data_IF_565127806007
#
_entry.id   IF_565127806007
#
_cell.length_a   1.000
_cell.length_b   1.000
_cell.length_c   1.000
_cell.angle_alpha   90.00
_cell.angle_beta   90.00
_cell.angle_gamma   90.00
#
_symmetry.space_group_name_H-M   'P 1'
#
loop_
_entity.id
_entity.type
_entity.pdbx_description
1 polymer ?
#
# COMPACT_ATOMS: atom_id res chain seq x y z
N UNK A 1 -4.75 3.68 -10.41
CA UNK A 1 -4.33 3.59 -12.04
C UNK A 1 -4.23 1.94 -12.10
N UNK A 2 -4.40 1.46 -13.37
CA UNK A 2 -4.30 0.40 -13.99
C UNK A 2 -2.96 0.05 -15.01
N UNK A 3 -1.65 -0.13 -14.06
CA UNK A 3 -0.50 -0.20 -15.21
C UNK A 3 -0.53 -0.80 -16.19
N UNK A 4 -1.28 -2.57 -16.00
CA UNK A 4 -1.35 -3.48 -16.54
C UNK A 4 -2.64 -4.32 -16.39
N UNK A 5 -2.88 -4.76 -17.40
CA UNK A 5 -4.30 -5.73 -18.14
C UNK A 5 -3.65 -6.75 -18.82
N UNK A 6 -3.76 -7.99 -18.90
CA UNK A 6 -3.87 -8.91 -19.65
C UNK A 6 -5.28 -9.70 -19.64
N UNK A 7 -6.22 -10.09 -21.09
CA UNK A 7 -7.13 -10.97 -21.00
C UNK A 7 -7.11 -11.51 -22.06
N UNK A 8 -6.61 -13.16 -21.96
CA UNK A 8 -6.12 -13.92 -23.35
C UNK A 8 -7.78 -14.96 -23.36
N UNK A 9 -8.05 -14.91 -24.15
CA UNK A 9 -9.25 -16.74 -24.42
C UNK A 9 -8.47 -17.45 -25.48
N UNK A 10 -8.57 -18.52 -25.12
CA UNK A 10 -7.98 -19.56 -26.10
C UNK A 10 -8.95 -20.76 -25.97
N UNK A 11 -9.34 -21.34 -27.55
CA UNK A 11 -10.64 -22.67 -27.28
C UNK A 11 -9.13 -23.82 -26.64
N UNK A 12 -10.15 -24.23 -26.12
CA UNK A 12 -9.46 -26.11 -25.43
C UNK A 12 -10.06 -26.28 -26.67
N UNK A 13 -9.14 -28.39 -26.67
CA UNK A 13 -9.13 -29.46 -27.27
C UNK A 13 -11.23 -29.73 -27.14
N UNK A 14 -11.92 -29.22 -26.08
CA UNK A 14 -12.84 -29.78 -25.84
C UNK A 14 -14.03 -28.81 -26.16
N UNK A 15 -13.63 -27.90 -26.99
CA UNK A 15 -14.10 -26.48 -27.16
C UNK A 15 -14.68 -25.90 -26.54
N UNK A 16 -14.38 -26.16 -25.17
CA UNK A 16 -14.60 -24.92 -24.26
C UNK A 16 -13.08 -23.51 -24.02
N UNK A 17 -14.52 -22.50 -23.70
CA UNK A 17 -13.65 -21.72 -23.83
C UNK A 17 -12.31 -21.18 -22.65
N UNK A 18 -10.87 -21.32 -22.49
CA UNK A 18 -10.30 -21.01 -21.44
C UNK A 18 -10.08 -19.81 -21.29
N UNK A 19 -9.78 -19.28 -20.25
CA UNK A 19 -10.02 -17.24 -20.21
C UNK A 19 -8.52 -17.28 -19.29
N UNK A 20 -7.20 -16.49 -19.46
CA UNK A 20 -6.55 -16.14 -18.75
C UNK A 20 -6.57 -14.46 -18.65
N UNK A 21 -6.63 -14.36 -17.15
CA UNK A 21 -6.78 -12.93 -16.66
C UNK A 21 -5.60 -12.15 -15.79
N UNK A 22 -4.78 -11.59 -15.90
CA UNK A 22 -3.93 -10.69 -15.11
C UNK A 22 -3.86 -9.64 -15.04
N UNK A 23 -4.36 -8.92 -14.11
CA UNK A 23 -4.56 -7.36 -13.72
C UNK A 23 -3.25 -6.87 -12.26
N UNK A 24 -2.78 -5.96 -12.95
CA UNK A 24 -1.72 -5.04 -11.56
C UNK A 24 -2.40 -3.58 -11.29
N UNK A 25 -3.13 -2.90 -10.38
CA UNK A 25 -3.40 -2.18 -10.28
C UNK A 25 -2.54 -0.90 -9.17
N UNK A 26 -2.22 -0.38 -9.10
CA UNK A 26 -1.29 0.93 -8.31
C UNK A 26 -2.36 2.19 -7.89
N UNK A 27 -2.69 1.96 -6.79
CA UNK A 27 -3.40 3.30 -5.81
C UNK A 27 -1.99 3.99 -4.99
N UNK A 28 -2.07 6.01 -5.71
CA UNK A 28 -1.27 6.58 -4.30
C UNK A 28 -2.32 7.60 -3.70
N UNK A 29 -2.06 7.56 -2.57
CA UNK A 29 -2.50 8.49 -1.81
C UNK A 29 -1.41 9.55 -1.12
N UNK A 30 -1.42 10.72 -0.93
CA UNK A 30 -0.89 11.64 0.19
C UNK A 30 -2.09 12.50 0.62
N UNK A 31 -2.35 12.30 2.01
CA UNK A 31 -2.92 12.93 2.84
C UNK A 31 -2.00 14.42 3.70
N UNK A 32 -2.35 15.75 3.44
CA UNK A 32 -1.42 17.10 3.93
C UNK A 32 -2.33 17.66 5.19
N UNK A 33 -1.62 18.01 5.78
CA UNK A 33 -2.00 19.19 7.11
C UNK A 33 -1.50 19.84 7.38
N UNK A 34 -1.86 21.10 6.88
CA UNK A 34 -0.73 22.15 7.51
C UNK A 34 -1.56 22.79 8.49
N UNK A 35 -0.61 23.70 9.35
CA UNK A 35 -1.40 24.59 10.40
C UNK A 35 -0.34 25.67 10.63
N UNK A 36 -0.80 26.68 9.97
CA UNK A 36 0.09 28.19 10.07
C UNK A 36 -0.53 29.26 11.48
N UNK A 37 0.44 28.79 12.69
CA UNK A 37 -0.31 30.15 13.70
C UNK A 37 1.03 31.48 13.48
N UNK A 38 0.09 32.57 13.00
CA UNK A 38 0.91 34.06 12.42
C UNK A 38 0.34 35.12 13.48
N UNK A 39 0.00 34.58 14.57
CA UNK A 39 -0.68 35.47 15.36
C UNK A 39 0.69 36.14 15.88
N UNK A 40 1.52 35.74 16.38
CA UNK A 40 3.21 36.88 17.55
C UNK A 40 3.49 37.40 15.80
N UNK A 41 3.48 36.53 14.73
CA UNK A 41 3.55 37.55 13.55
C UNK A 41 3.15 38.77 13.46
N UNK A 42 1.65 39.06 13.72
CA UNK A 42 0.61 39.86 13.21
C UNK A 42 0.90 40.95 14.35
N UNK A 43 0.87 40.53 16.09
CA UNK A 43 1.42 41.40 17.10
C UNK A 43 2.68 42.00 17.32
N UNK A 44 3.41 41.99 16.41
CA UNK A 44 4.57 42.70 16.05
C UNK A 44 5.90 41.93 17.21
N UNK A 45 5.51 41.15 17.61
CA UNK A 45 6.30 39.58 18.35
C UNK A 45 7.39 38.86 17.55
N UNK A 46 7.23 39.16 16.37
CA UNK A 46 8.29 38.70 15.53
C UNK A 46 8.17 36.68 15.68
N UNK A 47 7.21 36.31 15.97
CA UNK A 47 6.85 34.44 16.09
C UNK A 47 6.30 34.03 15.20
N UNK A 48 6.85 33.12 14.34
CA UNK A 48 5.46 32.60 13.81
C UNK A 48 5.79 30.94 13.81
N UNK A 49 5.03 30.10 14.17
CA UNK A 49 4.73 28.97 13.82
C UNK A 49 3.98 28.06 12.75
N UNK A 50 4.87 27.25 12.36
CA UNK A 50 4.22 26.10 11.38
C UNK A 50 4.38 24.93 11.58
N UNK A 51 3.07 24.20 11.37
CA UNK A 51 3.56 22.64 11.43
C UNK A 51 2.85 22.43 9.98
N UNK A 52 3.46 20.97 9.08
CA UNK A 52 2.94 20.19 8.28
C UNK A 52 3.03 18.63 8.36
N UNK A 53 1.71 18.16 8.62
CA UNK A 53 2.09 16.67 8.70
C UNK A 53 1.64 15.57 7.32
N UNK A 54 2.41 15.28 6.96
CA UNK A 54 2.25 14.53 5.41
C UNK A 54 2.01 12.79 6.05
N UNK A 55 1.11 12.15 5.35
CA UNK A 55 0.68 11.33 5.41
C UNK A 55 0.63 10.02 3.53
N UNK A 56 1.70 10.00 3.16
CA UNK A 56 1.84 9.29 1.93
C UNK A 56 1.21 7.84 2.20
N UNK A 57 0.72 7.12 1.19
CA UNK A 57 0.19 6.21 1.18
C UNK A 57 0.40 4.95 -0.26
N UNK A 58 0.86 3.91 -0.17
CA UNK A 58 0.79 3.23 -1.34
C UNK A 58 -0.24 1.95 -1.19
N UNK A 59 -0.42 1.70 -2.61
CA UNK A 59 -1.25 0.10 -2.44
C UNK A 59 -1.32 -0.30 -3.58
N UNK A 60 -0.68 -1.91 -3.68
CA UNK A 60 -0.78 -2.69 -5.06
C UNK A 60 -1.59 -3.49 -5.00
N UNK A 61 -2.40 -4.03 -5.75
CA UNK A 61 -2.91 -4.98 -6.02
C UNK A 61 -3.07 -5.45 -7.60
N UNK A 62 -2.41 -6.90 -7.16
CA UNK A 62 -2.47 -8.10 -8.38
C UNK A 62 -3.31 -9.01 -8.46
N UNK A 63 -4.06 -9.91 -9.26
CA UNK A 63 -4.79 -10.61 -9.60
C UNK A 63 -4.65 -11.73 -11.05
N UNK A 64 -4.60 -12.46 -10.72
CA UNK A 64 -4.57 -13.78 -11.67
C UNK A 64 -5.85 -14.35 -11.94
N UNK A 65 -5.88 -14.38 -13.06
CA UNK A 65 -7.28 -15.52 -13.15
C UNK A 65 -7.27 -16.81 -14.12
N UNK A 66 -7.28 -18.14 -13.90
CA UNK A 66 -7.52 -18.88 -14.64
C UNK A 66 -8.57 -19.28 -14.96
N UNK A 67 -9.85 -19.45 -15.72
CA UNK A 67 -11.14 -19.66 -15.88
C UNK A 67 -11.62 -20.52 -17.60
N UNK A 68 -12.25 -21.65 -16.87
CA UNK A 68 -12.69 -22.76 -18.25
C UNK A 68 -14.43 -22.16 -17.96
N UNK A 69 -14.70 -21.54 -19.04
CA UNK A 69 -16.04 -21.22 -19.58
C UNK A 69 -16.83 -22.08 -20.67
N UNK A 70 -18.41 -22.94 -19.90
CA UNK A 70 -18.95 -23.31 -20.46
C UNK A 70 -20.31 -23.05 -20.60
N UNK A 71 -20.60 -22.27 -22.02
CA UNK A 71 -21.67 -20.72 -22.06
C UNK A 71 -21.71 -19.78 -20.42
N UNK A 72 -22.60 -20.11 -19.85
CA UNK A 72 -22.91 -19.10 -18.57
C UNK A 72 -22.43 -19.97 -17.68
N UNK A 73 -21.64 -20.51 -17.71
CA UNK A 73 -20.95 -21.50 -16.63
C UNK A 73 -19.95 -21.16 -16.29
N UNK A 74 -19.00 -21.03 -15.45
CA UNK A 74 -17.42 -20.66 -15.35
C UNK A 74 -16.86 -21.47 -14.06
N UNK A 75 -15.61 -22.23 -14.15
CA UNK A 75 -15.22 -22.75 -13.28
C UNK A 75 -13.61 -22.71 -13.30
N UNK A 76 -12.94 -22.48 -12.30
CA UNK A 76 -11.49 -22.19 -12.31
C UNK A 76 -10.77 -22.00 -11.74
N UNK A 77 -9.72 -21.10 -10.98
CA UNK A 77 -9.23 -20.23 -9.91
C UNK A 77 -8.70 -18.95 -10.20
N UNK A 78 -9.28 -18.05 -9.06
CA UNK A 78 -8.38 -16.97 -9.30
C UNK A 78 -7.28 -16.56 -7.77
N UNK A 79 -6.19 -15.89 -7.91
CA UNK A 79 -5.66 -15.78 -7.29
C UNK A 79 -5.26 -13.96 -6.44
N UNK A 80 -5.29 -13.41 -5.64
CA UNK A 80 -5.54 -12.07 -5.49
C UNK A 80 -4.13 -11.65 -4.31
N UNK A 81 -3.32 -11.08 -4.53
CA UNK A 81 -2.38 -10.31 -4.26
C UNK A 81 -2.12 -8.83 -3.87
N UNK A 82 -2.19 -8.27 -2.59
CA UNK A 82 -2.12 -6.57 -2.47
C UNK A 82 -1.22 -6.50 -1.51
N UNK A 83 -0.50 -5.75 -1.53
CA UNK A 83 1.05 -4.86 -0.69
C UNK A 83 -0.07 -3.77 -0.63
N UNK A 84 0.16 -2.91 0.97
CA UNK A 84 -0.15 -1.72 1.26
C UNK A 84 0.94 -1.39 1.84
N UNK A 85 1.37 -0.07 1.98
CA UNK A 85 2.78 0.69 2.38
C UNK A 85 1.85 2.16 2.87
N UNK A 86 2.28 2.68 4.18
CA UNK A 86 2.34 4.03 4.25
C UNK A 86 3.10 4.34 5.19
N UNK A 87 3.45 5.55 5.69
CA UNK A 87 4.35 6.75 6.10
C UNK A 87 3.58 7.73 6.81
N UNK A 88 4.24 7.90 7.91
CA UNK A 88 3.87 9.79 8.04
C UNK A 88 5.08 10.14 8.46
N UNK A 89 5.13 11.74 7.85
CA UNK A 89 6.24 12.63 8.43
C UNK A 89 5.43 13.69 8.79
N UNK A 90 5.91 14.19 10.20
CA UNK A 90 5.99 15.58 10.44
C UNK A 90 7.32 16.88 10.59
N UNK A 91 6.83 17.65 10.17
CA UNK A 91 8.02 18.77 9.82
C UNK A 91 6.93 19.82 10.89
N UNK A 92 8.03 20.44 11.91
CA UNK A 92 7.64 21.53 12.67
C UNK A 92 8.63 22.54 12.13
N UNK A 93 8.49 23.74 11.98
CA UNK A 93 9.01 25.18 11.75
C UNK A 93 8.53 26.46 13.12
N UNK A 94 9.22 26.66 13.51
CA UNK A 94 9.37 27.51 14.31
C UNK A 94 10.12 28.47 14.33
N UNK A 95 9.85 30.00 14.37
CA UNK A 95 10.27 31.12 14.38
C UNK A 95 9.67 31.90 16.16
N UNK A 96 11.41 32.50 16.50
CA UNK A 96 11.36 32.83 17.79
C UNK A 96 12.25 34.30 17.40
N UNK A 97 11.28 35.43 17.70
CA UNK A 97 11.61 37.05 18.18
C UNK A 97 12.50 36.97 16.38
N UNK A 98 12.02 36.90 15.44
CA UNK A 98 12.27 37.37 13.92
C UNK A 98 13.41 37.13 13.97
N UNK A 99 14.54 35.70 14.52
CA UNK A 99 15.81 36.04 14.57
C UNK A 99 16.53 33.94 14.66
N UNK A 100 15.68 33.42 15.45
CA UNK A 100 15.72 32.29 15.56
C UNK A 100 14.50 31.42 14.49
N UNK A 101 15.52 30.42 13.39
CA UNK A 101 14.59 29.43 13.06
C UNK A 101 14.82 28.36 14.08
N UNK A 102 14.20 27.33 14.22
CA UNK A 102 13.64 26.28 14.30
C UNK A 102 12.92 25.05 13.41
N UNK A 103 13.58 24.08 13.03
CA UNK A 103 12.94 23.20 12.02
C UNK A 103 13.62 21.92 12.87
N UNK A 104 12.05 20.98 13.14
CA UNK A 104 12.66 20.00 13.82
C UNK A 104 11.37 19.23 12.23
N UNK A 105 12.08 18.44 11.95
CA UNK A 105 11.64 16.87 11.76
C UNK A 105 11.34 15.66 12.18
N UNK A 106 10.19 15.21 12.75
CA UNK A 106 9.97 14.23 13.63
C UNK A 106 9.17 13.05 12.45
N UNK A 107 9.84 11.90 12.83
CA UNK A 107 9.66 11.19 11.87
C UNK A 107 8.73 9.65 13.07
N UNK A 108 7.40 9.66 13.19
CA UNK A 108 6.74 8.65 14.44
C UNK A 108 6.96 7.46 14.57
N UNK A 109 7.96 7.11 15.15
CA UNK A 109 8.86 5.71 15.47
C UNK A 109 8.22 4.56 15.45
N UNK A 110 6.69 4.71 15.93
CA UNK A 110 5.43 3.73 15.69
C UNK A 110 4.98 3.47 14.42
N UNK A 111 5.20 4.51 13.29
CA UNK A 111 4.32 4.28 11.80
C UNK A 111 5.59 4.49 10.86
N UNK A 112 7.26 4.53 11.31
CA UNK A 112 7.97 4.43 10.05
C UNK A 112 7.86 4.09 8.28
N UNK A 113 7.19 2.82 8.82
CA UNK A 113 6.29 2.00 7.43
C UNK A 113 5.47 0.93 7.94
N UNK A 114 4.14 1.46 7.52
CA UNK A 114 3.07 0.25 7.81
C UNK A 114 2.96 -0.49 5.86
N UNK A 115 3.88 -2.04 5.98
CA UNK A 115 3.65 -2.62 4.91
C UNK A 115 2.47 -3.58 5.37
N UNK A 116 1.34 -3.76 4.66
CA UNK A 116 1.00 -5.43 4.92
C UNK A 116 0.30 -5.85 3.33
N UNK A 117 0.77 -7.01 3.50
CA UNK A 117 0.71 -8.11 2.65
C UNK A 117 -0.37 -8.71 2.81
N UNK A 118 -1.09 -9.10 2.02
CA UNK A 118 -2.24 -10.32 1.59
C UNK A 118 -2.29 -10.85 0.46
N UNK A 119 -2.14 -12.28 0.57
CA UNK A 119 -2.93 -13.09 -0.24
C UNK A 119 -3.64 -14.04 -0.50
N UNK A 120 -4.75 -14.01 -1.48
CA UNK A 120 -5.93 -14.98 -1.26
C UNK A 120 -5.66 -15.75 -2.69
N UNK A 121 -6.53 -16.99 -2.28
CA UNK A 121 -6.56 -17.95 -3.50
C UNK A 121 -7.78 -18.40 -3.65
N UNK A 122 -8.82 -18.16 -4.63
CA UNK A 122 -10.46 -18.21 -4.46
C UNK A 122 -10.76 -19.31 -5.45
N UNK A 123 -10.83 -20.69 -5.09
CA UNK A 123 -11.64 -21.43 -6.34
C UNK A 123 -13.09 -21.09 -6.88
N UNK A 124 -13.53 -21.40 -8.45
CA UNK A 124 -13.98 -21.03 -9.28
C UNK A 124 -15.06 -22.60 -9.39
N UNK A 125 -15.94 -22.34 -9.15
CA UNK A 125 -16.84 -24.03 -9.41
C UNK A 125 -18.32 -23.68 -9.86
N UNK A 126 -18.60 -23.72 -10.85
CA UNK A 126 -19.52 -23.66 -11.07
C UNK A 126 -20.50 -21.77 -11.10
N UNK A 127 -19.40 -21.12 -11.05
CA UNK A 127 -20.26 -20.36 -10.48
C UNK A 127 -20.34 -19.30 -9.39
N UNK A 128 -19.56 -20.54 -8.75
CA UNK A 128 -19.60 -19.84 -6.82
C UNK A 128 -18.19 -19.78 -6.73
N UNK A 129 -17.86 -19.00 -6.21
CA UNK A 129 -16.51 -18.68 -5.35
C UNK A 129 -16.41 -19.33 -4.11
N UNK A 130 -15.49 -20.07 -3.73
CA UNK A 130 -14.89 -20.85 -2.36
C UNK A 130 -13.53 -20.49 -1.71
N UNK A 131 -13.30 -20.24 -1.27
CA UNK A 131 -11.83 -20.25 -0.64
C UNK A 131 -11.12 -21.36 -0.99
N UNK A 132 -9.93 -21.30 -1.54
CA UNK A 132 -8.88 -22.49 -1.76
C UNK A 132 -8.75 -22.84 -0.51
N UNK A 133 -9.16 -24.16 0.05
CA UNK A 133 -8.35 -24.89 1.35
C UNK A 133 -7.20 -25.29 1.42
N UNK A 134 -5.99 -24.39 0.91
CA UNK A 134 -5.20 -25.06 1.37
C UNK A 134 -4.57 -25.78 2.84
N UNK A 135 -4.44 -26.35 3.05
CA UNK A 135 -3.73 -27.01 4.68
C UNK A 135 -2.41 -25.89 4.97
N UNK A 136 -2.98 -25.38 6.35
CA UNK A 136 -2.13 -23.80 7.09
C UNK A 136 -0.75 -24.41 7.13
N UNK A 137 -0.10 -24.13 6.07
CA UNK A 137 1.51 -24.29 6.51
C UNK A 137 2.30 -23.17 5.61
N UNK A 138 1.86 -22.14 5.00
CA UNK A 138 2.65 -21.14 4.48
C UNK A 138 2.35 -19.66 5.37
N UNK A 139 2.74 -19.50 6.32
CA UNK A 139 2.81 -18.74 7.54
C UNK A 139 3.93 -18.34 8.55
N UNK A 140 5.17 -18.58 7.88
CA UNK A 140 6.68 -18.60 8.64
C UNK A 140 7.60 -17.73 7.64
N UNK A 141 7.15 -17.06 6.71
CA UNK A 141 8.28 -15.99 6.26
C UNK A 141 7.95 -14.77 6.86
N UNK A 142 7.65 -14.22 7.59
CA UNK A 142 7.51 -12.61 8.10
C UNK A 142 8.29 -12.74 9.57
N UNK A 143 9.66 -12.41 9.25
CA UNK A 143 9.74 -11.34 10.25
C UNK A 143 11.28 -11.20 10.08
N UNK A 144 12.09 -10.70 8.92
CA UNK A 144 13.77 -10.61 8.83
C UNK A 144 13.11 -8.45 9.43
N UNK A 145 13.58 -8.53 10.75
CA UNK A 145 14.08 -7.61 11.56
C UNK A 145 15.43 -6.92 10.95
N UNK A 146 15.44 -6.51 10.02
CA UNK A 146 16.60 -5.70 9.05
C UNK A 146 17.15 -4.55 10.52
N UNK A 147 17.34 -4.78 11.60
CA UNK A 147 18.13 -3.65 12.75
C UNK A 147 19.57 -3.24 11.83
N UNK A 148 19.44 -1.61 11.94
CA UNK A 148 20.70 -1.36 11.48
C UNK A 148 21.34 -0.99 12.60
N UNK A 149 22.16 -1.33 12.66
CA UNK A 149 23.28 -1.05 14.06
C UNK A 149 24.63 -0.79 13.29
N UNK A 150 25.13 0.65 12.81
CA UNK A 150 26.09 0.95 12.84
C UNK A 150 26.51 1.20 14.53
N UNK A 151 27.47 0.57 14.96
CA UNK A 151 28.18 0.32 16.07
C UNK A 151 29.11 -0.51 15.56
N UNK A 152 30.12 0.31 15.16
CA UNK A 152 31.89 0.44 16.00
C UNK A 152 32.86 1.85 15.30
N UNK A 153 32.57 2.58 16.14
CA UNK A 153 33.26 3.94 16.30
C UNK A 153 34.80 2.99 17.23
N UNK A 154 35.41 3.35 17.17
CA UNK A 154 37.22 3.42 18.18
C UNK A 154 37.80 4.14 16.76
#
# INVERSE_FOLDING_TARGET
MLPFELSQTLPTLSGLSLQFLVNISVAAKIDGKLRLNLVNLLQRKGGADSQLKLHPSISIARGGAVLLRAGHVTSGAMTMSSLHAATSVVQSMEMTDGRKLSLKIDVPHKHLLLAKIRSDITKIESNRHQPFTVGRHIHEIAKKHYCSGDTLTK
#
